data_IF_072584100522
#
_entry.id   IF_072584100522
#
_cell.length_a   1.000
_cell.length_b   1.000
_cell.length_c   1.000
_cell.angle_alpha   90.00
_cell.angle_beta   90.00
_cell.angle_gamma   90.00
#
_symmetry.space_group_name_H-M   'P 1'
#
loop_
_entity.id
_entity.type
_entity.pdbx_description
1 polymer ?
#
# COMPACT_ATOMS: atom_id res chain seq x y z
N UNK A 1 3.17 -21.08 -21.34
CA UNK A 1 3.73 -19.84 -21.50
C UNK A 1 2.52 -19.04 -22.03
N UNK A 2 2.04 -17.69 -21.56
CA UNK A 2 1.31 -16.53 -22.06
C UNK A 2 2.05 -15.68 -22.59
N UNK A 3 1.34 -15.39 -23.95
CA UNK A 3 2.36 -13.97 -24.64
C UNK A 3 1.39 -12.97 -23.98
N UNK A 4 1.81 -11.69 -23.60
CA UNK A 4 1.56 -10.44 -23.63
C UNK A 4 2.35 -9.32 -24.22
N UNK A 5 1.83 -8.34 -25.17
CA UNK A 5 2.70 -7.13 -25.58
C UNK A 5 2.49 -5.88 -24.91
N UNK A 6 3.31 -5.51 -24.27
CA UNK A 6 3.54 -4.13 -23.36
C UNK A 6 4.13 -2.94 -24.42
N UNK A 7 3.66 -1.22 -23.61
CA UNK A 7 4.53 -0.74 -24.59
C UNK A 7 4.98 -0.34 -23.19
N UNK A 8 6.43 0.14 -23.19
CA UNK A 8 7.47 0.71 -21.90
C UNK A 8 7.83 1.82 -22.61
N UNK A 9 7.76 2.80 -21.98
CA UNK A 9 8.10 4.38 -21.87
C UNK A 9 9.93 4.54 -22.16
N UNK A 10 10.38 5.15 -22.93
CA UNK A 10 12.16 5.36 -23.44
C UNK A 10 12.95 5.29 -22.37
N UNK A 11 12.69 5.58 -20.73
CA UNK A 11 13.48 5.72 -19.97
C UNK A 11 13.60 4.06 -19.67
N UNK A 12 12.65 3.67 -19.13
CA UNK A 12 12.25 2.10 -18.68
C UNK A 12 12.86 1.18 -19.91
N UNK A 13 12.89 1.43 -21.47
CA UNK A 13 13.51 0.63 -22.52
C UNK A 13 14.96 0.56 -22.49
N UNK A 14 15.58 2.27 -22.26
CA UNK A 14 17.09 2.51 -21.96
C UNK A 14 17.61 1.86 -21.03
N UNK A 15 17.03 1.62 -19.53
CA UNK A 15 17.72 1.51 -18.55
C UNK A 15 17.56 -0.69 -18.62
N UNK A 16 16.72 -0.89 -19.25
CA UNK A 16 16.63 -2.33 -19.39
C UNK A 16 17.52 -3.03 -20.55
N UNK A 17 18.00 -1.96 -21.88
CA UNK A 17 18.78 -2.27 -22.67
C UNK A 17 20.41 -2.62 -21.95
N UNK A 18 20.36 -1.87 -21.41
CA UNK A 18 22.05 -2.20 -20.80
C UNK A 18 22.53 -3.30 -20.06
N UNK A 19 21.40 -4.18 -20.03
CA UNK A 19 21.85 -5.45 -19.29
C UNK A 19 21.97 -6.75 -20.39
N UNK A 20 23.03 -6.50 -20.57
CA UNK A 20 23.17 -7.15 -22.28
C UNK A 20 23.42 -9.02 -21.65
N UNK A 21 22.84 -9.30 -22.35
CA UNK A 21 22.69 -10.84 -22.58
C UNK A 21 20.89 -11.46 -21.73
N UNK A 22 20.69 -10.66 -21.48
CA UNK A 22 19.85 -10.76 -20.78
C UNK A 22 18.32 -10.45 -21.61
N UNK A 23 17.54 -11.16 -21.66
CA UNK A 23 16.30 -10.63 -22.14
C UNK A 23 15.21 -10.29 -21.61
N UNK A 24 14.64 -8.90 -22.26
CA UNK A 24 13.32 -8.35 -21.64
C UNK A 24 12.79 -8.89 -20.99
N UNK A 25 11.71 -9.82 -21.71
CA UNK A 25 10.98 -11.22 -20.52
C UNK A 25 11.40 -11.33 -19.47
N UNK A 26 13.01 -12.03 -19.66
CA UNK A 26 13.49 -12.46 -18.65
C UNK A 26 13.92 -11.16 -17.40
N UNK A 27 14.38 -10.27 -17.67
CA UNK A 27 14.10 -9.18 -17.01
C UNK A 27 12.66 -8.65 -16.41
N UNK A 28 11.82 -8.22 -17.17
CA UNK A 28 10.57 -8.36 -16.89
C UNK A 28 10.06 -9.20 -15.56
N UNK A 29 10.20 -10.45 -15.91
CA UNK A 29 9.86 -11.95 -15.30
C UNK A 29 10.31 -11.43 -13.76
N UNK A 30 12.29 -11.68 -13.83
CA UNK A 30 12.39 -11.58 -12.48
C UNK A 30 12.20 -10.25 -11.59
N UNK A 31 12.11 -8.70 -12.30
CA UNK A 31 11.47 -7.67 -11.21
C UNK A 31 10.06 -7.93 -10.78
N UNK A 32 9.01 -8.55 -11.18
CA UNK A 32 7.69 -8.52 -11.18
C UNK A 32 7.75 -10.06 -10.24
N UNK A 33 8.20 -11.32 -10.35
CA UNK A 33 8.56 -11.92 -8.89
C UNK A 33 9.57 -11.06 -7.67
N UNK A 34 10.20 -10.76 -7.72
CA UNK A 34 11.08 -9.60 -6.74
C UNK A 34 9.75 -8.78 -6.14
N UNK A 35 8.98 -7.66 -6.52
CA UNK A 35 7.90 -6.99 -6.44
C UNK A 35 7.39 -7.52 -5.50
N UNK A 36 6.72 -8.77 -6.38
CA UNK A 36 5.86 -9.95 -5.34
C UNK A 36 6.09 -10.06 -4.65
N UNK A 37 7.30 -10.36 -3.90
CA UNK A 37 8.26 -11.30 -3.33
C UNK A 37 8.09 -10.24 -1.84
N UNK A 38 8.50 -9.06 -1.94
CA UNK A 38 8.64 -7.90 -1.76
C UNK A 38 7.31 -6.98 -0.99
N UNK A 39 6.23 -7.33 -1.86
CA UNK A 39 4.71 -6.92 -1.01
C UNK A 39 3.98 -7.72 -0.42
N UNK A 40 4.82 -9.21 -0.28
CA UNK A 40 4.15 -10.60 0.51
C UNK A 40 4.80 -10.46 1.40
N UNK A 41 6.13 -10.05 1.89
CA UNK A 41 7.04 -9.75 2.84
C UNK A 41 6.51 -8.65 3.52
N UNK A 42 6.73 -7.78 3.15
CA UNK A 42 6.25 -6.51 4.11
C UNK A 42 4.38 -6.62 4.62
N UNK A 43 3.55 -7.37 3.57
CA UNK A 43 2.09 -7.35 4.08
C UNK A 43 2.64 -8.36 5.41
N UNK A 44 3.32 -9.26 5.41
CA UNK A 44 3.49 -10.60 6.03
C UNK A 44 3.72 -9.52 7.63
N UNK A 45 4.77 -8.78 7.33
CA UNK A 45 5.28 -7.82 8.68
C UNK A 45 4.03 -7.12 9.34
N UNK A 46 3.31 -6.15 8.45
CA UNK A 46 1.52 -6.02 9.08
C UNK A 46 1.41 -6.55 9.78
N UNK A 47 1.18 -8.07 9.82
CA UNK A 47 -0.53 -8.81 10.80
C UNK A 47 0.16 -8.10 12.22
N UNK A 48 -0.98 -7.91 12.42
CA UNK A 48 -1.18 -7.80 13.88
C UNK A 48 -0.44 -7.01 14.43
N UNK A 49 0.21 -6.02 13.91
CA UNK A 49 0.57 -4.84 14.30
C UNK A 49 -0.34 -3.44 14.68
N UNK A 50 -1.40 -3.54 13.94
CA UNK A 50 -2.40 -2.58 13.83
C UNK A 50 -3.79 -3.62 14.51
N UNK A 51 -4.79 -3.12 15.40
CA UNK A 51 -5.82 -3.32 16.23
C UNK A 51 -6.75 -3.36 14.89
N UNK A 52 -8.29 -4.32 14.84
CA UNK A 52 -9.09 -3.84 13.83
C UNK A 52 -9.89 -2.46 13.83
N UNK A 53 -9.72 -1.89 14.49
CA UNK A 53 -10.38 -0.59 14.65
C UNK A 53 -9.74 0.06 13.87
N UNK A 54 -8.42 -0.12 14.25
CA UNK A 54 -7.33 0.84 13.36
C UNK A 54 -7.39 0.83 12.19
N UNK A 55 -7.34 -0.70 11.53
CA UNK A 55 -7.56 -0.94 10.21
C UNK A 55 -8.52 -0.56 9.61
N UNK A 56 -9.71 -0.47 10.06
CA UNK A 56 -11.32 -0.05 9.87
C UNK A 56 -10.82 1.70 9.68
N UNK A 57 -10.33 2.71 10.64
CA UNK A 57 -10.01 3.88 11.00
C UNK A 57 -9.25 4.39 9.22
N UNK A 58 -8.25 3.12 9.28
CA UNK A 58 -7.09 4.09 7.90
C UNK A 58 -7.98 3.57 6.30
N UNK A 59 -8.55 2.44 6.79
CA UNK A 59 -9.64 1.98 5.29
C UNK A 59 -10.53 3.20 4.82
N UNK A 60 -11.07 4.11 6.26
CA UNK A 60 -12.22 4.83 5.91
C UNK A 60 -11.78 6.19 5.91
N UNK A 61 -10.44 6.52 6.51
CA UNK A 61 -9.71 7.91 6.28
C UNK A 61 -9.05 7.70 4.72
N UNK A 62 -8.97 6.47 4.08
CA UNK A 62 -8.74 6.53 2.63
C UNK A 62 -9.74 6.29 1.39
N UNK A 63 -11.10 6.28 2.02
CA UNK A 63 -11.73 6.56 0.78
C UNK A 63 -12.22 7.68 0.14
N UNK A 64 -12.34 7.36 -1.15
CA UNK A 64 -12.29 8.26 -2.24
C UNK A 64 -11.12 9.27 -2.32
N UNK A 65 -9.69 8.66 -1.65
CA UNK A 65 -8.51 9.17 -1.83
C UNK A 65 -7.52 8.48 -3.09
N UNK A 66 -6.90 9.31 -4.06
CA UNK A 66 -6.07 8.85 -5.18
C UNK A 66 -4.89 8.76 -4.16
N UNK A 67 -4.53 7.12 -3.86
CA UNK A 67 -3.10 6.38 -3.71
C UNK A 67 -2.67 6.27 -4.48
N UNK A 68 -2.67 6.28 -5.80
CA UNK A 68 -1.89 5.73 -7.33
C UNK A 68 -0.68 6.39 -7.51
N UNK A 69 -0.51 8.26 -6.70
CA UNK A 69 0.59 8.62 -6.84
C UNK A 69 1.51 7.74 -6.17
N UNK A 70 3.01 7.59 -6.94
CA UNK A 70 3.97 6.90 -6.50
C UNK A 70 5.13 7.89 -5.95
N UNK A 71 4.76 9.33 -5.81
CA UNK A 71 5.44 10.39 -4.81
C UNK A 71 4.75 10.19 -3.40
N UNK A 72 3.80 9.72 -2.83
CA UNK A 72 3.38 9.98 -1.98
C UNK A 72 2.89 8.41 -1.11
N UNK A 73 2.91 7.17 -1.91
CA UNK A 73 2.08 5.96 -1.47
C UNK A 73 3.20 5.64 -1.19
N UNK A 74 4.56 5.83 -0.60
CA UNK A 74 5.46 5.12 0.20
C UNK A 74 6.01 5.94 1.37
N UNK A 75 5.35 7.15 1.91
CA UNK A 75 5.47 8.15 2.48
C UNK A 75 4.86 7.86 4.10
N UNK A 76 5.17 7.62 4.99
CA UNK A 76 5.30 7.37 6.38
C UNK A 76 3.93 8.98 6.69
N UNK A 77 4.95 9.98 6.32
CA UNK A 77 4.54 11.55 6.65
C UNK A 77 3.44 12.19 6.00
N UNK A 78 3.22 11.61 4.58
CA UNK A 78 1.47 11.52 3.92
C UNK A 78 0.61 10.57 4.71
N UNK A 79 0.65 9.36 5.24
CA UNK A 79 -0.38 8.57 5.68
C UNK A 79 -0.78 9.40 7.24
N UNK A 80 0.50 9.89 7.98
CA UNK A 80 0.06 10.31 9.22
C UNK A 80 -0.84 11.32 9.28
N UNK A 81 -0.55 12.50 7.73
CA UNK A 81 -1.10 13.83 8.20
C UNK A 81 -2.60 13.52 7.91
N UNK A 82 -2.98 12.50 6.60
CA UNK A 82 -3.98 12.13 6.34
C UNK A 82 -5.18 11.45 7.95
N UNK A 83 -4.42 10.67 8.72
CA UNK A 83 -4.58 10.47 9.89
C UNK A 83 -5.21 11.25 10.64
N UNK A 84 -4.25 12.47 10.88
CA UNK A 84 -3.96 13.67 11.75
C UNK A 84 -5.77 14.29 11.18
N UNK A 85 -5.87 14.94 9.70
CA UNK A 85 -7.16 15.52 8.89
C UNK A 85 -8.05 14.86 9.02
N UNK A 86 -8.28 13.33 8.87
CA UNK A 86 -9.49 12.75 9.22
C UNK A 86 -10.17 12.43 10.46
N UNK A 87 -8.85 12.88 11.36
CA UNK A 87 -9.38 12.95 12.87
C UNK A 87 -10.16 14.27 13.56
N UNK A 88 -9.29 15.00 12.89
CA UNK A 88 -9.39 16.92 13.15
C UNK A 88 -10.88 17.04 12.74
N UNK A 89 -11.17 16.62 11.01
CA UNK A 89 -12.44 17.19 10.21
C UNK A 89 -13.42 16.49 10.70
N UNK A 90 -13.21 14.77 10.69
CA UNK A 90 -14.47 14.24 10.46
C UNK A 90 -14.53 12.91 11.63
N UNK A 91 -13.51 13.22 12.75
CA UNK A 91 -13.75 12.73 13.92
C UNK A 91 -13.44 11.29 14.05
N UNK A 92 -12.67 10.46 13.08
CA UNK A 92 -12.59 9.31 12.88
C UNK A 92 -12.04 8.56 14.15
N UNK A 93 -11.05 9.17 14.98
CA UNK A 93 -10.90 8.78 16.42
C UNK A 93 -12.20 8.01 16.93
N UNK A 94 -12.67 8.97 17.07
CA UNK A 94 -14.55 9.00 17.69
C UNK A 94 -15.29 7.71 17.27
N UNK A 95 -15.20 7.66 15.47
CA UNK A 95 -16.04 6.97 14.90
C UNK A 95 -15.38 5.49 15.35
N UNK A 96 -14.36 5.38 15.24
CA UNK A 96 -13.87 3.96 15.07
C UNK A 96 -13.56 3.88 16.54
N UNK A 97 -13.29 4.60 18.19
CA UNK A 97 -12.77 4.38 19.38
C UNK A 97 -11.54 4.08 19.07
N UNK A 98 -10.42 4.67 19.19
CA UNK A 98 -9.00 4.47 18.75
C UNK A 98 -8.42 5.91 19.09
N UNK A 99 -7.47 5.30 19.48
CA UNK A 99 -6.32 6.95 19.69
C UNK A 99 -5.24 7.45 18.27
N UNK A 100 -5.75 8.07 17.76
CA UNK A 100 -5.48 8.67 16.50
C UNK A 100 -3.17 8.85 16.78
N UNK A 101 -3.64 8.95 17.74
CA UNK A 101 -1.93 9.49 18.01
C UNK A 101 -1.17 8.61 18.21
N UNK A 102 -1.97 7.50 19.02
CA UNK A 102 -0.37 6.04 19.20
C UNK A 102 -0.86 5.16 17.55
N UNK A 103 -1.93 5.34 16.97
CA UNK A 103 -1.75 5.12 15.64
C UNK A 103 -0.60 5.70 14.93
N UNK A 104 -0.66 6.89 14.74
CA UNK A 104 0.67 7.31 13.87
C UNK A 104 1.69 7.03 14.16
N UNK A 105 2.04 6.99 16.14
CA UNK A 105 3.16 6.54 16.07
C UNK A 105 3.61 4.94 15.61
N UNK A 106 2.51 4.27 15.73
CA UNK A 106 2.87 2.96 14.70
C UNK A 106 3.14 3.18 13.40
N UNK A 107 2.62 4.05 12.58
CA UNK A 107 2.49 4.28 10.91
C UNK A 107 4.15 5.24 10.89
N UNK A 108 4.73 6.04 11.66
CA UNK A 108 6.02 6.34 11.91
C UNK A 108 7.01 5.25 11.98
N UNK A 109 6.80 4.59 12.59
CA UNK A 109 7.58 3.00 12.63
C UNK A 109 8.24 2.05 11.98
N UNK A 110 6.96 1.92 10.85
CA UNK A 110 7.00 1.49 9.20
C UNK A 110 7.97 1.72 8.15
N UNK A 111 8.28 0.59 7.62
CA UNK A 111 9.14 1.07 6.41
C UNK A 111 8.59 1.24 5.32
N UNK A 112 9.33 2.07 4.46
CA UNK A 112 8.27 2.85 3.30
C UNK A 112 7.58 1.58 2.57
N UNK A 113 8.25 0.27 2.31
CA UNK A 113 7.12 -1.00 1.74
C UNK A 113 6.97 -1.33 2.31
N UNK A 114 6.32 -1.44 3.98
CA UNK A 114 5.14 -1.43 4.79
C UNK A 114 4.35 -0.47 4.42
N UNK A 115 4.28 0.84 4.36
CA UNK A 115 3.63 1.65 3.92
C UNK A 115 2.84 1.14 2.37
N UNK A 116 3.64 1.20 1.45
CA UNK A 116 3.36 0.31 0.14
C UNK A 116 2.05 -0.36 0.32
N UNK A 117 2.72 -1.78 1.28
CA UNK A 117 2.09 -3.02 1.51
C UNK A 117 0.48 -2.33 2.07
N UNK A 118 0.36 -1.50 3.11
CA UNK A 118 -0.99 -1.56 3.52
C UNK A 118 -1.59 -0.12 2.96
N UNK A 119 -1.11 0.43 1.71
CA UNK A 119 -2.11 1.29 0.45
C UNK A 119 -2.74 -0.10 0.00
N UNK A 120 -1.84 -0.86 -0.34
CA UNK A 120 -2.09 -1.92 -1.68
C UNK A 120 -2.68 -2.88 -0.86
N UNK A 121 -3.18 -3.32 0.44
CA UNK A 121 -4.30 -3.58 1.13
C UNK A 121 -5.67 -2.95 1.35
N UNK A 122 -5.31 -1.66 1.36
CA UNK A 122 -6.71 -0.43 1.32
C UNK A 122 -7.28 -0.61 0.24
N UNK A 123 -6.44 -0.48 -1.06
CA UNK A 123 -6.81 -0.58 -2.44
C UNK A 123 -7.48 -1.94 -2.48
N UNK A 124 -7.06 -3.28 -2.54
CA UNK A 124 -7.72 -4.59 -2.40
C UNK A 124 -9.36 -4.24 -1.95
N UNK A 125 -9.48 -3.55 -1.08
CA UNK A 125 -10.52 -3.83 -0.53
C UNK A 125 -11.73 -2.75 -0.90
N UNK A 126 -11.49 -1.38 -1.53
CA UNK A 126 -11.95 -0.80 -2.20
C UNK A 126 -12.10 -1.15 -3.74
N UNK A 127 -11.38 -1.90 -4.16
CA UNK A 127 -11.58 -2.65 -5.39
C UNK A 127 -12.76 -3.97 -5.43
N UNK A 128 -12.86 -4.47 -4.08
CA UNK A 128 -13.87 -5.71 -4.15
C UNK A 128 -15.07 -4.96 -3.32
N UNK A 129 -15.93 -4.27 -3.55
CA UNK A 129 -17.10 -3.28 -2.92
C UNK A 129 -18.23 -4.22 -1.89
N UNK A 130 -17.96 -5.53 -2.24
CA UNK A 130 -18.54 -6.71 -1.54
C UNK A 130 -17.87 -7.26 -0.42
N UNK A 131 -16.54 -6.20 0.15
CA UNK A 131 -15.85 -7.38 1.07
C UNK A 131 -16.33 -6.52 2.12
N UNK A 132 -16.47 -7.62 3.21
CA UNK A 132 -17.04 -7.59 4.46
C UNK A 132 -15.79 -6.91 5.43
N UNK A 133 -16.03 -5.29 5.94
CA UNK A 133 -15.11 -4.82 6.67
C UNK A 133 -14.99 -5.20 7.51
N UNK A 134 -15.65 -5.88 9.04
CA UNK A 134 -15.05 -6.39 9.63
C UNK A 134 -14.31 -8.11 9.58
N UNK A 135 -14.46 -8.59 8.85
CA UNK A 135 -13.69 -9.91 8.36
C UNK A 135 -12.34 -9.18 7.82
N UNK A 136 -12.32 -8.46 7.09
CA UNK A 136 -11.22 -7.83 6.66
C UNK A 136 -10.62 -7.01 7.60
N UNK A 137 -10.68 -6.53 8.16
CA UNK A 137 -10.23 -5.64 9.70
C UNK A 137 -9.27 -6.72 10.60
N UNK A 138 -9.75 -8.77 10.66
CA UNK A 138 -9.16 -9.24 10.79
C UNK A 138 -7.88 -9.87 9.83
N UNK A 139 -6.75 -8.75 10.44
CA UNK A 139 -5.53 -9.00 9.84
C UNK A 139 -4.36 -9.42 10.29
#
# INVERSE_FOLDING_TARGET
MKNVTLRIDDALYNEMSKNEGISFNEQINASLRKLAAIEKASMNELRGRFEKSEWKAIVDSLNGTYTQDETFRYSQGVLIAHMEDSDLYEGIGAKWKIDVKSLCEKIKALSSAQIDALYCRVEKFWEHPDTDLDAWALF
#
